data_IF_731547815378
#
_entry.id   IF_731547815378
#
_cell.length_a   1.000
_cell.length_b   1.000
_cell.length_c   1.000
_cell.angle_alpha   90.00
_cell.angle_beta   90.00
_cell.angle_gamma   90.00
#
_symmetry.space_group_name_H-M   'P 1'
#
loop_
_entity.id
_entity.type
_entity.pdbx_description
1 polymer ?
#
# COMPACT_ATOMS: atom_id res chain seq x y z
N UNK A 1 -15.16 17.72 1.04
CA UNK A 1 -14.74 17.65 2.19
C UNK A 1 -13.07 17.73 1.77
N UNK A 2 -12.21 17.91 2.57
CA UNK A 2 -11.19 18.24 1.97
C UNK A 2 -9.91 16.53 2.17
N UNK A 3 -9.96 16.82 0.75
CA UNK A 3 -8.90 15.43 0.35
C UNK A 3 -7.51 15.62 -0.02
N UNK A 4 -7.00 16.84 0.85
CA UNK A 4 -6.01 17.78 0.62
C UNK A 4 -4.27 16.34 1.02
N UNK A 5 -4.70 15.72 1.79
CA UNK A 5 -4.06 14.64 2.65
C UNK A 5 -3.89 13.52 1.32
N UNK A 6 -4.72 13.30 0.45
CA UNK A 6 -4.58 12.10 -0.72
C UNK A 6 -4.15 12.91 -1.76
N UNK A 7 -4.32 14.27 -2.23
CA UNK A 7 -3.94 14.83 -3.09
C UNK A 7 -2.28 15.23 -2.94
N UNK A 8 -1.94 15.36 -1.91
CA UNK A 8 -0.25 15.77 -1.65
C UNK A 8 0.75 14.34 -0.98
N UNK A 9 -0.13 12.90 -0.61
CA UNK A 9 0.68 11.44 -0.46
C UNK A 9 1.49 11.59 -1.62
N UNK A 10 2.85 10.55 -1.75
CA UNK A 10 3.55 10.58 -2.97
C UNK A 10 3.13 8.64 -2.80
N UNK A 11 2.40 8.53 -1.77
CA UNK A 11 1.88 6.65 -1.56
C UNK A 11 1.01 6.90 -0.67
N UNK A 12 -0.21 6.24 -1.36
CA UNK A 12 -1.72 6.29 -0.13
C UNK A 12 -1.68 4.64 0.00
N UNK A 13 -0.90 4.39 1.50
CA UNK A 13 -1.02 2.60 1.77
C UNK A 13 -2.68 2.39 2.34
N UNK A 14 -3.31 1.43 1.81
CA UNK A 14 -4.67 1.15 2.65
C UNK A 14 -4.20 -0.33 3.02
N UNK A 15 -5.39 -0.92 3.92
CA UNK A 15 -5.23 -2.37 4.30
C UNK A 15 -5.71 -3.23 4.08
N UNK A 16 -7.27 -2.63 3.11
CA UNK A 16 -8.22 -3.71 2.23
C UNK A 16 -8.59 -3.02 1.28
N UNK A 17 -9.02 -3.68 0.42
CA UNK A 17 -9.93 -3.57 -1.05
C UNK A 17 -10.77 -2.29 -0.95
N UNK A 18 -11.75 -3.25 0.59
CA UNK A 18 -12.39 -1.68 0.52
C UNK A 18 -12.30 -0.06 1.00
N UNK A 19 -10.87 -0.08 1.63
CA UNK A 19 -10.69 0.93 2.19
C UNK A 19 -10.22 1.33 -0.08
N UNK A 20 -9.24 0.84 -0.17
CA UNK A 20 -8.96 1.06 -1.63
C UNK A 20 -9.96 1.72 -2.64
N UNK A 21 -11.23 1.46 -2.73
CA UNK A 21 -11.84 1.29 -3.58
C UNK A 21 -12.59 2.46 -3.20
N UNK A 22 -12.49 2.68 -1.70
CA UNK A 22 -13.46 3.85 -0.85
C UNK A 22 -12.07 5.19 -1.12
N UNK A 23 -10.89 4.82 -1.07
CA UNK A 23 -10.06 6.25 -1.84
C UNK A 23 -10.23 6.22 -3.29
N UNK A 24 -10.76 5.39 -3.66
CA UNK A 24 -10.85 5.81 -5.26
C UNK A 24 -12.26 6.49 -6.04
N UNK A 25 -13.01 6.12 -5.07
CA UNK A 25 -14.56 7.11 -4.71
C UNK A 25 -14.64 8.32 -4.41
N UNK A 26 -13.64 8.91 -3.68
CA UNK A 26 -13.20 10.13 -3.18
C UNK A 26 -12.21 10.78 -3.81
N UNK A 27 -11.08 10.07 -4.14
CA UNK A 27 -10.08 10.66 -5.26
C UNK A 27 -9.93 9.80 -6.45
N UNK A 28 -10.14 9.57 -7.77
CA UNK A 28 -9.67 9.07 -8.53
C UNK A 28 -8.29 9.09 -9.05
N UNK A 29 -7.91 10.26 -8.98
CA UNK A 29 -6.48 11.12 -9.55
C UNK A 29 -5.42 10.11 -8.74
N UNK A 30 -5.55 9.39 -7.39
CA UNK A 30 -4.55 9.13 -6.42
C UNK A 30 -4.42 7.76 -6.25
N UNK A 31 -5.70 7.13 -7.27
CA UNK A 31 -5.51 5.40 -7.59
C UNK A 31 -4.09 5.27 -8.28
N UNK A 32 -3.51 5.66 -9.15
CA UNK A 32 -1.89 4.78 -9.51
C UNK A 32 -0.86 4.79 -8.49
N UNK A 33 -1.04 6.15 -7.40
CA UNK A 33 -0.40 5.80 -6.20
C UNK A 33 -1.09 5.45 -5.09
N UNK A 34 -2.06 4.31 -5.09
CA UNK A 34 -2.98 4.23 -3.89
C UNK A 34 -2.61 1.95 -3.78
N UNK A 35 -1.99 1.50 -2.87
CA UNK A 35 -1.79 0.26 -2.67
C UNK A 35 -2.10 -0.35 -1.43
N UNK A 36 -3.15 -1.57 -1.97
CA UNK A 36 -3.09 -2.49 -0.35
C UNK A 36 -1.18 -2.26 -0.40
N UNK A 37 -1.27 -2.42 1.64
CA UNK A 37 -0.06 -2.16 2.09
C UNK A 37 1.34 -4.21 1.48
N UNK A 38 0.49 -4.99 2.26
CA UNK A 38 1.00 -6.38 1.07
C UNK A 38 1.39 -6.25 -0.40
N UNK A 39 0.46 -5.37 -1.11
CA UNK A 39 0.87 -5.30 -2.35
C UNK A 39 1.80 -4.77 -2.53
N UNK A 40 1.79 -3.57 -1.81
CA UNK A 40 2.96 -2.28 -2.21
C UNK A 40 4.11 -3.13 -1.56
N UNK A 41 4.54 -4.27 -0.38
CA UNK A 41 5.67 -4.31 -0.38
C UNK A 41 6.08 -5.92 -0.67
N UNK A 42 5.11 -6.59 -1.70
CA UNK A 42 5.52 -7.35 -2.77
C UNK A 42 5.94 -6.79 -3.94
N UNK A 43 5.56 -5.72 -4.58
CA UNK A 43 5.19 -5.05 -5.78
C UNK A 43 7.28 -4.10 -5.44
N UNK A 44 6.83 -3.75 -4.60
CA UNK A 44 8.68 -2.88 -3.95
C UNK A 44 9.43 -4.20 -4.08
N UNK A 45 9.26 -5.63 -3.57
CA UNK A 45 10.33 -6.89 -3.41
C UNK A 45 10.70 -7.21 -5.20
N UNK A 46 10.20 -6.80 -6.39
CA UNK A 46 10.04 -7.05 -7.42
C UNK A 46 10.48 -6.03 -8.30
N UNK A 47 10.50 -4.59 -7.50
CA UNK A 47 11.05 -3.68 -8.40
C UNK A 47 12.14 -3.89 -7.87
N UNK A 48 12.23 -3.60 -6.59
CA UNK A 48 13.96 -3.73 -5.84
C UNK A 48 13.97 -2.15 -5.34
N UNK A 49 15.15 -2.04 -4.55
CA UNK A 49 15.60 -0.89 -4.10
C UNK A 49 15.23 0.45 -4.61
N UNK A 50 15.12 1.79 -3.65
CA UNK A 50 14.48 3.23 -4.46
C UNK A 50 15.87 3.54 -5.61
N UNK A 51 17.41 3.39 -4.88
CA UNK A 51 18.28 3.80 -5.69
C UNK A 51 18.19 5.12 -5.24
N UNK A 52 19.03 5.48 -6.71
CA UNK A 52 19.06 7.22 -6.98
C UNK A 52 17.78 7.61 -7.17
N UNK A 53 17.12 6.86 -7.37
CA UNK A 53 15.21 7.43 -8.12
C UNK A 53 14.78 8.18 -6.97
N UNK A 54 14.10 9.33 -7.47
CA UNK A 54 13.12 9.56 -6.50
C UNK A 54 11.81 8.90 -5.70
N UNK A 55 11.64 9.25 -4.34
CA UNK A 55 10.56 8.63 -4.09
C UNK A 55 8.86 8.49 -4.95
N UNK A 56 8.81 9.45 -5.91
CA UNK A 56 7.77 9.56 -7.10
C UNK A 56 7.83 8.12 -7.62
N UNK A 57 9.18 7.88 -8.22
CA UNK A 57 9.65 7.73 -9.52
C UNK A 57 9.77 6.31 -9.01
N UNK A 58 9.93 5.66 -7.94
CA UNK A 58 10.02 4.90 -7.60
C UNK A 58 8.42 4.02 -7.78
N UNK A 59 7.51 4.92 -6.69
CA UNK A 59 6.03 4.77 -6.34
C UNK A 59 5.38 4.37 -7.86
N UNK A 60 5.91 5.10 -9.15
CA UNK A 60 5.49 5.11 -10.47
C UNK A 60 6.00 3.44 -10.98
N UNK A 61 7.20 3.38 -10.34
CA UNK A 61 7.50 1.86 -11.01
C UNK A 61 7.06 0.67 -10.11
N UNK A 62 6.41 0.71 -9.02
CA UNK A 62 5.42 0.04 -8.53
C UNK A 62 4.22 0.00 -8.86
N UNK A 63 3.47 1.29 -9.47
CA UNK A 63 2.15 1.30 -9.98
C UNK A 63 2.57 0.17 -11.73
N UNK A 64 3.56 0.54 -12.13
CA UNK A 64 4.34 0.01 -13.86
C UNK A 64 3.92 -1.27 -13.44
N UNK A 65 4.64 -1.94 -12.44
CA UNK A 65 4.94 -3.08 -12.16
C UNK A 65 3.84 -4.09 -11.67
N UNK A 66 2.56 -3.09 -11.24
CA UNK A 66 1.33 -3.58 -11.48
C UNK A 66 0.36 -4.13 -12.69
N UNK A 67 1.18 -3.62 -13.79
CA UNK A 67 0.68 -4.58 -15.15
C UNK A 67 -0.50 -3.84 -15.75
N UNK A 68 -0.52 -2.41 -15.18
CA UNK A 68 -1.71 -1.67 -16.10
C UNK A 68 -3.34 -1.89 -16.19
N UNK A 69 -3.35 -3.24 -15.88
CA UNK A 69 -4.70 -3.63 -15.96
C UNK A 69 -4.77 -3.48 -13.89
N UNK A 70 -5.45 -2.04 -13.67
CA UNK A 70 -5.79 -1.74 -11.96
C UNK A 70 -6.97 -3.15 -11.25
N UNK A 71 -6.60 -3.89 -11.44
CA UNK A 71 -7.01 -5.40 -10.74
C UNK A 71 -6.88 -4.81 -9.07
N UNK A 72 -8.16 -4.60 -9.04
CA UNK A 72 -7.77 -4.49 -7.23
C UNK A 72 -6.71 -5.44 -6.54
N UNK A 73 -6.35 -4.89 -5.08
CA UNK A 73 -5.25 -5.71 -4.48
C UNK A 73 -5.90 -7.11 -4.42
N UNK A 74 -4.73 -7.88 -3.83
CA UNK A 74 -5.07 -9.62 -3.79
C UNK A 74 -5.77 -9.84 -1.95
N UNK A 75 -6.63 -10.84 -1.95
CA UNK A 75 -7.18 -11.07 -0.47
C UNK A 75 -5.94 -11.37 0.35
N UNK A 76 -4.85 -11.66 -0.09
CA UNK A 76 -3.40 -12.26 0.40
C UNK A 76 -3.12 -10.43 1.12
N UNK A 77 -3.10 -9.88 0.33
CA UNK A 77 -2.57 -8.82 0.50
C UNK A 77 -3.07 -7.66 1.46
N UNK A 78 -4.48 -7.96 2.15
CA UNK A 78 -5.23 -7.25 2.82
C UNK A 78 -4.81 -7.55 4.38
N UNK A 79 -5.08 -6.75 5.50
CA UNK A 79 -4.58 -6.49 7.15
C UNK A 79 -5.95 -6.64 7.45
N UNK A 80 -6.45 -7.38 8.17
CA UNK A 80 -7.93 -6.97 9.10
C UNK A 80 -7.61 -6.77 9.82
N UNK A 81 -8.83 -5.80 10.45
CA UNK A 81 -9.20 -4.93 11.05
C UNK A 81 -9.04 -5.91 12.66
N UNK A 82 -8.49 -5.89 13.78
CA UNK A 82 -8.43 -6.64 14.69
C UNK A 82 -9.33 -5.89 15.32
N UNK A 83 -10.37 -5.13 15.66
CA UNK A 83 -11.37 -4.49 16.47
C UNK A 83 -12.27 -5.27 16.64
N UNK A 84 -12.86 -5.85 18.25
CA UNK A 84 -13.60 -6.68 18.83
C UNK A 84 -12.64 -8.51 18.78
N UNK A 85 -11.64 -8.40 18.25
CA UNK A 85 -10.83 -9.55 18.34
C UNK A 85 -10.32 -9.43 19.75
N UNK A 86 -9.78 -10.59 19.74
CA UNK A 86 -8.34 -11.54 20.39
C UNK A 86 -7.41 -10.51 20.77
N UNK A 87 -6.43 -10.74 21.76
CA UNK A 87 -5.04 -10.17 22.23
C UNK A 87 -4.55 -10.81 21.10
N UNK A 88 -4.93 -12.19 20.55
CA UNK A 88 -3.99 -12.43 19.38
C UNK A 88 -4.31 -12.55 18.15
N UNK A 89 -5.45 -11.96 18.03
CA UNK A 89 -5.64 -11.54 16.48
C UNK A 89 -4.69 -9.95 16.58
N UNK A 90 -4.90 -9.36 17.20
CA UNK A 90 -4.12 -7.68 17.40
C UNK A 90 -2.79 -8.31 16.92
N UNK A 91 -1.93 -9.59 17.92
CA UNK A 91 -0.71 -9.69 17.93
C UNK A 91 -0.23 -10.03 16.31
N UNK A 92 -1.74 -10.80 15.26
CA UNK A 92 -1.06 -11.55 13.87
C UNK A 92 -1.24 -10.23 13.48
N UNK A 93 -2.53 -8.67 13.30
CA UNK A 93 -2.01 -8.23 13.35
C UNK A 93 -0.98 -7.03 12.56
N UNK A 94 -0.65 -6.94 14.00
CA UNK A 94 1.09 -6.40 14.16
C UNK A 94 1.81 -7.27 13.65
N UNK A 95 2.00 -8.05 13.56
CA UNK A 95 3.17 -9.25 12.84
C UNK A 95 3.55 -8.75 11.44
N UNK A 96 1.61 -8.95 10.62
CA UNK A 96 2.28 -8.45 8.98
C UNK A 96 2.46 -7.57 9.53
N UNK A 97 2.05 -6.15 9.39
CA UNK A 97 2.06 -4.60 9.91
C UNK A 97 3.82 -4.45 9.72
N UNK A 98 4.63 -5.09 10.51
CA UNK A 98 5.75 -5.36 11.13
C UNK A 98 6.65 -5.88 9.73
N UNK A 99 5.94 -7.23 9.07
CA UNK A 99 6.68 -7.58 8.22
C UNK A 99 6.48 -7.02 6.92
N UNK A 100 5.61 -5.66 6.65
CA UNK A 100 5.41 -4.86 5.77
C UNK A 100 6.18 -3.73 5.91
N UNK A 101 6.20 -2.77 6.70
CA UNK A 101 6.98 -2.09 7.18
C UNK A 101 8.88 -1.95 7.22
N UNK A 102 8.80 -3.93 7.61
CA UNK A 102 10.31 -4.37 7.25
C UNK A 102 10.72 -4.06 5.69
N UNK A 103 10.04 -4.71 5.54
CA UNK A 103 9.96 -4.93 3.74
C UNK A 103 10.35 -3.57 2.94
N UNK A 104 9.68 -2.46 3.62
CA UNK A 104 9.36 -1.17 2.72
C UNK A 104 10.69 -0.40 3.34
N UNK A 105 11.35 -0.43 4.65
CA UNK A 105 12.43 0.42 4.73
C UNK A 105 13.84 -0.22 3.85
N UNK A 106 13.93 -1.63 4.26
CA UNK A 106 14.73 -1.63 3.15
C UNK A 106 15.18 -1.89 1.68
N UNK A 107 13.72 -0.97 1.29
CA UNK A 107 13.31 -0.53 -0.29
C UNK A 107 13.21 1.00 -0.50
N UNK A 108 12.94 1.47 0.41
CA UNK A 108 13.33 3.34 0.79
C UNK A 108 14.27 3.65 0.64
N UNK A 109 15.41 3.14 2.13
CA UNK A 109 16.69 3.47 2.20
C UNK A 109 17.25 3.28 1.20
#
# INVERSE_FOLDING_TARGET
MDNTLLTEADLVVVMTRRQEAAVGTLEATVRPRTFLFGEAARLAGTVGPRQDRTFREWVESLASARGGHFTGGRIVDEVLDPWGGTIDDYRRCADRLDGFCSAFVRLVI
#
